data_IF_695508921449
#
_entry.id   IF_695508921449
#
_cell.length_a   1.000
_cell.length_b   1.000
_cell.length_c   1.000
_cell.angle_alpha   90.00
_cell.angle_beta   90.00
_cell.angle_gamma   90.00
#
_symmetry.space_group_name_H-M   'P 1'
#
loop_
_entity.id
_entity.type
_entity.pdbx_description
1 polymer ?
#
# COMPACT_ATOMS: atom_id res chain seq x y z
N UNK A 1 -18.04 -10.72 -14.74
CA UNK A 1 -17.93 -9.52 -14.35
C UNK A 1 -16.34 -9.94 -14.06
N UNK A 2 -15.58 -10.74 -13.46
CA UNK A 2 -14.66 -10.63 -13.33
C UNK A 2 -13.07 -10.70 -14.53
N UNK A 3 -13.59 -10.82 -15.61
CA UNK A 3 -12.62 -10.83 -17.04
C UNK A 3 -12.98 -9.06 -17.45
N UNK A 4 -13.71 -8.37 -16.87
CA UNK A 4 -14.46 -6.88 -16.89
C UNK A 4 -13.07 -6.43 -16.30
N UNK A 5 -13.62 -6.52 -15.05
CA UNK A 5 -12.03 -6.50 -13.65
C UNK A 5 -10.87 -6.44 -14.30
N UNK A 6 -10.18 -7.82 -14.72
CA UNK A 6 -8.61 -7.88 -15.05
C UNK A 6 -8.76 -7.11 -16.51
N UNK A 7 -9.37 -6.71 -17.40
CA UNK A 7 -9.26 -5.91 -18.35
C UNK A 7 -8.66 -4.77 -18.45
N UNK A 8 -9.74 -3.94 -17.14
CA UNK A 8 -10.09 -1.94 -16.99
C UNK A 8 -8.40 -2.04 -16.03
N UNK A 9 -8.03 -2.94 -15.30
CA UNK A 9 -7.31 -2.88 -14.47
C UNK A 9 -5.75 -3.08 -15.18
N UNK A 10 -5.65 -4.15 -16.00
CA UNK A 10 -4.40 -4.12 -17.21
C UNK A 10 -4.36 -2.62 -17.88
N UNK A 11 -5.79 -2.21 -18.50
CA UNK A 11 -5.59 -0.69 -19.14
C UNK A 11 -5.30 0.69 -18.07
N UNK A 12 -5.50 0.59 -17.24
CA UNK A 12 -4.65 1.60 -15.60
C UNK A 12 -3.30 1.19 -15.63
N UNK A 13 -2.62 -0.53 -15.75
CA UNK A 13 -0.96 -0.29 -15.60
C UNK A 13 -0.56 0.18 -17.10
N UNK A 14 -1.21 0.07 -18.44
CA UNK A 14 -0.75 0.25 -19.18
C UNK A 14 -0.79 1.34 -19.59
N UNK A 15 -1.63 2.37 -19.01
CA UNK A 15 -1.41 3.89 -18.86
C UNK A 15 -0.31 3.97 -18.02
N UNK A 16 -0.34 3.83 -16.70
CA UNK A 16 0.84 4.40 -15.90
C UNK A 16 2.57 4.23 -16.26
N UNK A 17 2.49 2.65 -16.97
CA UNK A 17 3.78 2.78 -17.80
C UNK A 17 3.77 3.71 -19.02
N UNK A 18 2.87 3.86 -19.44
CA UNK A 18 3.41 5.34 -20.84
C UNK A 18 3.16 6.28 -20.18
N UNK A 19 2.55 6.95 -19.10
CA UNK A 19 2.27 8.41 -18.49
C UNK A 19 3.06 8.53 -17.28
N UNK A 20 3.26 7.33 -16.21
CA UNK A 20 3.59 7.73 -14.95
C UNK A 20 4.95 7.25 -15.14
N UNK A 21 5.73 6.14 -15.17
CA UNK A 21 6.76 5.38 -15.04
C UNK A 21 7.57 5.90 -16.10
N UNK A 22 6.56 5.69 -17.58
CA UNK A 22 7.76 6.29 -18.83
C UNK A 22 8.52 5.41 -18.98
N UNK A 23 8.68 3.99 -18.71
CA UNK A 23 9.40 2.61 -19.13
C UNK A 23 8.48 1.53 -19.01
N UNK A 24 8.50 0.42 -19.68
CA UNK A 24 7.83 -0.82 -19.72
C UNK A 24 8.15 -1.22 -18.03
N UNK A 25 7.38 -2.20 -17.89
CA UNK A 25 7.49 -3.06 -16.51
C UNK A 25 8.20 -4.04 -16.94
N UNK A 26 9.26 -5.13 -15.91
CA UNK A 26 9.68 -6.40 -16.23
C UNK A 26 8.30 -6.80 -16.39
N UNK A 27 8.38 -8.16 -16.82
CA UNK A 27 7.48 -9.30 -17.33
C UNK A 27 7.34 -9.92 -15.92
N UNK A 28 8.07 -10.19 -15.02
CA UNK A 28 7.56 -10.55 -13.44
C UNK A 28 6.95 -9.68 -12.97
N UNK A 29 7.68 -8.35 -13.16
CA UNK A 29 6.09 -7.72 -12.65
C UNK A 29 4.79 -7.59 -12.44
N UNK A 30 4.33 -8.04 -14.34
CA UNK A 30 2.98 -8.32 -14.68
C UNK A 30 2.73 -9.17 -14.50
N UNK A 31 3.44 -10.57 -14.05
CA UNK A 31 2.71 -11.65 -13.33
C UNK A 31 2.36 -11.72 -12.34
N UNK A 32 3.23 -10.72 -11.10
CA UNK A 32 2.87 -10.38 -9.47
C UNK A 32 1.68 -9.50 -9.84
N UNK A 33 1.31 -8.68 -10.65
CA UNK A 33 0.08 -8.02 -10.70
C UNK A 33 -1.02 -8.89 -11.05
N UNK A 34 -0.54 -10.12 -12.11
CA UNK A 34 -2.03 -11.00 -12.77
C UNK A 34 -2.04 -11.79 -11.07
N UNK A 35 -1.03 -12.21 -10.50
CA UNK A 35 -1.88 -13.10 -9.22
C UNK A 35 -2.00 -12.13 -7.88
N UNK A 36 -1.87 -10.86 -7.52
CA UNK A 36 -2.65 -10.07 -6.86
C UNK A 36 -3.77 -9.95 -7.35
N UNK A 37 -4.41 -9.92 -8.14
CA UNK A 37 -6.10 -9.68 -9.08
C UNK A 37 -6.43 -11.03 -8.77
N UNK A 38 -6.03 -12.17 -9.31
CA UNK A 38 -6.67 -13.46 -8.47
C UNK A 38 -6.72 -13.46 -7.45
N UNK A 39 -6.23 -13.36 -6.51
CA UNK A 39 -5.99 -13.23 -4.78
C UNK A 39 -7.29 -11.91 -4.28
N UNK A 40 -6.79 -11.04 -4.86
CA UNK A 40 -7.92 -10.27 -4.35
C UNK A 40 -9.50 -10.45 -5.36
N UNK A 41 -9.61 -11.21 -6.44
CA UNK A 41 -10.89 -11.98 -6.55
C UNK A 41 -11.14 -13.23 -5.79
N UNK A 42 -10.71 -13.72 -5.20
CA UNK A 42 -10.92 -14.64 -4.37
C UNK A 42 -11.46 -14.48 -3.22
N UNK A 43 -10.71 -13.61 -2.44
CA UNK A 43 -10.53 -12.83 -1.49
C UNK A 43 -11.78 -12.03 -0.69
N UNK A 44 -12.16 -11.03 -1.78
CA UNK A 44 -13.38 -10.10 -1.65
C UNK A 44 -14.29 -10.36 -2.14
N UNK A 45 -15.34 -10.45 -1.36
CA UNK A 45 -17.02 -10.21 -1.98
C UNK A 45 -16.88 -9.41 -2.85
N UNK A 46 -17.85 -9.90 -4.09
CA UNK A 46 -18.35 -9.29 -4.84
C UNK A 46 -18.98 -7.74 -5.03
N UNK A 47 -19.31 -6.80 -3.91
CA UNK A 47 -19.59 -5.24 -3.52
C UNK A 47 -18.25 -5.07 -3.48
N UNK A 48 -17.78 -5.40 -2.84
CA UNK A 48 -16.35 -4.58 -2.11
C UNK A 48 -14.96 -5.19 -3.66
N UNK A 49 -15.31 -5.65 -4.88
CA UNK A 49 -14.61 -6.15 -5.62
C UNK A 49 -13.47 -4.76 -6.54
N UNK A 50 -14.87 -3.78 -6.77
CA UNK A 50 -13.87 -2.75 -7.62
C UNK A 50 -13.56 -1.65 -6.51
N UNK A 51 -13.55 -1.68 -5.18
CA UNK A 51 -12.79 -1.15 -3.86
C UNK A 51 -11.76 -1.54 -4.46
N UNK A 52 -11.13 -2.90 -3.99
CA UNK A 52 -10.31 -3.60 -4.11
C UNK A 52 -9.27 -3.79 -5.77
N UNK A 53 -9.75 -3.31 -6.87
CA UNK A 53 -8.85 -3.69 -7.66
C UNK A 53 -8.45 -2.23 -7.83
N UNK A 54 -8.93 -1.27 -7.74
CA UNK A 54 -8.75 -0.16 -7.74
C UNK A 54 -8.08 0.80 -6.60
N UNK A 55 -7.75 0.23 -5.28
CA UNK A 55 -6.42 -0.29 -4.65
C UNK A 55 -5.72 -0.68 -4.81
N UNK A 56 -5.49 -1.82 -5.80
CA UNK A 56 -4.52 -3.03 -6.12
C UNK A 56 -3.98 -2.42 -7.04
N UNK A 57 -4.67 -1.43 -7.94
CA UNK A 57 -3.86 -1.24 -9.19
C UNK A 57 -3.13 0.48 -8.85
N UNK A 58 -3.43 1.14 -7.66
CA UNK A 58 -2.73 2.40 -7.16
C UNK A 58 -1.83 1.97 -6.02
N UNK A 59 -1.55 0.71 -5.31
CA UNK A 59 -0.78 0.25 -4.49
C UNK A 59 0.37 -0.29 -5.33
N UNK A 60 -0.10 -1.06 -6.54
CA UNK A 60 0.73 -1.76 -7.28
C UNK A 60 1.71 -0.52 -8.12
N UNK A 61 1.15 0.62 -8.60
CA UNK A 61 1.66 1.48 -9.27
C UNK A 61 2.59 2.14 -8.16
N UNK A 62 2.60 2.35 -6.90
CA UNK A 62 3.47 2.98 -6.23
C UNK A 62 4.31 2.29 -5.77
N UNK A 63 4.26 1.18 -5.80
CA UNK A 63 5.10 -0.26 -5.61
C UNK A 63 6.31 0.15 -6.33
N UNK A 64 5.56 0.24 -7.64
CA UNK A 64 7.54 0.57 -8.96
C UNK A 64 7.37 1.63 -8.69
N UNK A 65 6.89 2.59 -8.61
CA UNK A 65 7.54 3.93 -8.62
C UNK A 65 8.71 3.92 -7.90
N UNK A 66 8.31 3.62 -6.19
CA UNK A 66 9.23 3.86 -5.20
C UNK A 66 10.07 2.88 -5.51
N UNK A 67 10.21 1.55 -5.89
CA UNK A 67 10.92 0.70 -6.11
C UNK A 67 12.07 0.62 -7.13
N UNK A 68 11.99 1.75 -8.38
CA UNK A 68 12.70 2.13 -9.29
C UNK A 68 13.12 3.44 -9.24
N UNK A 69 12.55 4.14 -8.29
CA UNK A 69 12.78 5.82 -8.11
C UNK A 69 13.27 6.37 -6.95
N UNK A 70 13.33 5.18 -5.76
CA UNK A 70 13.04 5.58 -4.33
C UNK A 70 12.72 6.84 -4.38
N UNK A 71 11.87 7.64 -4.96
CA UNK A 71 11.26 9.02 -5.11
C UNK A 71 9.61 9.26 -5.65
N UNK A 72 9.01 9.51 -4.71
CA UNK A 72 7.44 9.47 -5.17
C UNK A 72 6.96 11.04 -5.09
N UNK A 73 6.59 11.62 -6.14
CA UNK A 73 6.59 12.80 -6.54
C UNK A 73 4.81 13.70 -6.48
N UNK A 74 5.11 14.63 -6.15
CA UNK A 74 3.55 15.48 -5.88
C UNK A 74 2.77 15.13 -6.13
N UNK A 75 2.41 15.08 -7.37
CA UNK A 75 1.64 14.52 -8.44
C UNK A 75 0.74 13.51 -7.59
N UNK A 76 1.46 12.46 -6.94
CA UNK A 76 0.87 11.52 -6.06
C UNK A 76 -0.39 11.76 -5.18
N UNK A 77 -0.38 13.09 -4.94
CA UNK A 77 -1.52 13.61 -4.44
C UNK A 77 -2.84 13.80 -4.58
N UNK A 78 -2.91 13.83 -6.32
CA UNK A 78 -3.98 13.87 -6.79
C UNK A 78 -4.95 12.21 -6.93
N UNK A 79 -3.83 10.88 -7.30
CA UNK A 79 -4.66 10.00 -7.39
C UNK A 79 -4.73 9.56 -5.32
N UNK A 80 -4.04 9.61 -4.98
CA UNK A 80 -4.44 9.65 -3.57
C UNK A 80 -5.75 9.92 -3.14
N UNK A 81 -5.93 11.32 -3.34
CA UNK A 81 -7.33 12.26 -2.79
C UNK A 81 -8.45 11.65 -3.46
N UNK A 82 -8.20 11.26 -4.99
CA UNK A 82 -9.15 10.70 -5.41
C UNK A 82 -9.39 9.11 -4.72
N UNK A 83 -8.73 8.63 -4.14
CA UNK A 83 -8.77 7.41 -4.31
C UNK A 83 -9.49 6.95 -2.23
N UNK A 84 -9.05 8.20 -1.51
CA UNK A 84 -9.60 8.55 0.13
C UNK A 84 -11.24 8.61 -0.22
N UNK A 85 -11.68 9.26 -1.04
CA UNK A 85 -12.84 9.77 -1.83
C UNK A 85 -13.57 8.70 -2.60
N UNK A 86 -13.24 8.20 -2.99
CA UNK A 86 -13.50 6.96 -3.53
C UNK A 86 -14.32 5.47 -2.74
N UNK A 87 -13.02 5.03 -2.28
CA UNK A 87 -13.45 4.66 -1.35
C UNK A 87 -13.88 4.66 0.11
N UNK A 88 -14.07 5.89 0.69
CA UNK A 88 -14.62 6.54 1.44
C UNK A 88 -13.54 5.99 2.81
N UNK A 89 -13.54 6.82 4.27
CA UNK A 89 -13.49 5.74 5.22
C UNK A 89 -13.88 4.69 5.47
N UNK A 90 -13.29 3.55 5.50
CA UNK A 90 -13.83 2.28 5.09
C UNK A 90 -14.19 1.98 6.27
N UNK A 91 -13.77 2.43 7.56
CA UNK A 91 -13.68 2.08 9.00
C UNK A 91 -14.45 3.07 9.64
N UNK A 92 -14.41 3.29 10.87
CA UNK A 92 -15.13 4.22 11.43
C UNK A 92 -14.39 5.45 11.73
N UNK A 93 -14.73 6.61 11.52
CA UNK A 93 -13.91 8.02 11.44
C UNK A 93 -13.00 7.94 12.83
N UNK A 94 -13.13 7.53 13.70
CA UNK A 94 -12.27 7.39 14.58
C UNK A 94 -11.09 6.39 14.93
N UNK A 95 -11.50 5.35 14.07
CA UNK A 95 -10.55 4.53 13.57
C UNK A 95 -8.86 4.87 13.00
N UNK A 96 -9.92 5.72 11.59
CA UNK A 96 -8.93 6.21 10.53
C UNK A 96 -8.02 7.67 11.33
N UNK A 97 -9.03 8.24 12.03
CA UNK A 97 -8.26 9.09 12.45
C UNK A 97 -7.16 9.11 13.45
N UNK A 98 -7.34 8.26 14.56
CA UNK A 98 -6.27 7.35 15.06
C UNK A 98 -5.45 6.75 14.51
N UNK A 99 -5.62 6.06 13.35
CA UNK A 99 -4.55 5.29 12.38
C UNK A 99 -3.65 6.42 11.90
N UNK A 100 -4.45 7.57 11.44
CA UNK A 100 -3.68 8.64 10.68
C UNK A 100 -2.43 9.24 11.48
N UNK A 101 -3.17 9.67 12.86
CA UNK A 101 -2.04 10.46 14.49
C UNK A 101 -1.37 9.56 14.73
N UNK A 102 -1.78 8.25 14.90
CA UNK A 102 -0.48 7.15 15.73
C UNK A 102 0.40 7.13 14.55
N UNK A 103 0.25 6.70 13.15
CA UNK A 103 1.49 6.42 12.12
C UNK A 103 2.06 7.78 11.79
N UNK A 104 0.93 8.82 11.68
CA UNK A 104 1.65 10.13 10.91
C UNK A 104 2.58 10.26 11.70
N UNK A 105 1.84 11.06 13.49
CA UNK A 105 2.64 11.71 14.50
C UNK A 105 3.69 11.31 14.49
N UNK A 106 4.44 9.92 14.85
CA UNK A 106 5.68 9.49 14.88
C UNK A 106 6.74 9.68 13.99
N UNK A 107 5.99 9.37 12.72
CA UNK A 107 7.01 9.44 11.72
C UNK A 107 6.81 10.71 11.10
N UNK A 108 6.31 11.79 11.44
CA UNK A 108 6.56 13.07 10.96
C UNK A 108 7.49 13.58 12.55
N UNK A 109 7.66 13.35 13.82
CA UNK A 109 8.70 13.22 14.82
C UNK A 109 9.99 12.75 14.02
N UNK A 110 10.52 11.73 13.87
CA UNK A 110 11.25 10.83 13.56
C UNK A 110 11.60 11.79 12.42
N UNK A 111 10.97 12.59 10.89
CA UNK A 111 11.62 13.39 9.95
C UNK A 111 11.96 14.59 10.17
N UNK A 112 11.43 14.95 11.41
CA UNK A 112 11.92 16.44 11.77
C UNK A 112 13.35 16.13 13.18
N UNK A 113 13.32 15.16 13.57
CA UNK A 113 14.64 14.99 14.30
C UNK A 113 15.90 14.35 13.51
N UNK A 114 15.52 13.16 12.97
CA UNK A 114 16.41 12.40 11.84
C UNK A 114 16.08 12.46 10.06
N UNK A 115 15.98 13.30 9.68
CA UNK A 115 15.20 13.67 8.56
C UNK A 115 15.75 12.67 7.50
N UNK A 116 17.31 12.18 7.66
CA UNK A 116 17.80 11.14 6.67
C UNK A 116 17.48 9.60 6.92
N UNK A 117 16.63 9.56 8.16
CA UNK A 117 16.08 8.30 8.17
C UNK A 117 14.79 7.39 7.23
N UNK A 118 14.05 9.04 7.15
CA UNK A 118 12.75 8.99 6.98
C UNK A 118 12.40 9.82 5.83
N UNK A 119 11.91 9.58 4.62
CA UNK A 119 11.88 10.53 3.94
C UNK A 119 10.27 11.28 3.98
N UNK A 120 10.34 12.54 3.71
CA UNK A 120 8.18 12.86 3.64
C UNK A 120 7.77 12.38 2.93
N UNK A 121 8.02 11.62 1.86
CA UNK A 121 7.00 11.09 1.36
C UNK A 121 6.63 9.98 1.85
N UNK A 122 7.13 9.10 3.29
CA UNK A 122 6.94 7.75 3.61
C UNK A 122 6.18 8.54 4.81
N UNK A 123 5.88 9.56 5.42
CA UNK A 123 5.44 10.09 6.84
C UNK A 123 4.17 10.34 6.22
N UNK A 124 3.91 10.96 4.78
CA UNK A 124 2.58 11.61 3.72
C UNK A 124 2.00 9.92 3.81
N UNK A 125 2.57 9.25 3.61
CA UNK A 125 1.83 7.90 3.12
C UNK A 125 1.59 7.38 4.46
N UNK A 126 2.14 7.42 5.60
CA UNK A 126 1.84 6.81 7.12
C UNK A 126 0.46 7.93 7.47
N UNK A 127 0.17 9.07 7.68
CA UNK A 127 -1.04 9.47 7.53
C UNK A 127 -1.48 8.91 6.53
N UNK A 128 -1.66 9.02 5.25
CA UNK A 128 -2.47 8.74 4.37
C UNK A 128 -3.15 7.24 4.17
N UNK A 129 -2.00 5.79 4.79
CA UNK A 129 -2.70 4.62 4.88
C UNK A 129 -3.33 4.68 5.85
N UNK A 130 -2.76 5.11 6.85
CA UNK A 130 -3.35 5.14 8.72
C UNK A 130 -4.84 5.70 8.63
N UNK A 131 -5.05 7.05 8.07
CA UNK A 131 -6.16 7.06 7.57
C UNK A 131 -6.94 6.19 6.71
N UNK A 132 -6.67 5.59 5.78
CA UNK A 132 -7.66 4.96 5.04
C UNK A 132 -7.91 3.35 5.22
N UNK A 133 -6.72 2.52 6.68
CA UNK A 133 -7.14 1.34 6.69
C UNK A 133 -7.28 1.60 8.32
N UNK A 134 -7.65 2.50 9.23
CA UNK A 134 -7.61 2.55 10.17
C UNK A 134 -6.32 2.03 11.16
N UNK A 135 -6.76 2.42 12.20
CA UNK A 135 -5.98 1.68 13.67
C UNK A 135 -5.23 0.26 13.41
N UNK A 136 -6.30 -0.35 13.42
CA UNK A 136 -5.69 -1.98 13.54
C UNK A 136 -5.57 -2.70 12.34
N UNK A 137 -6.14 -2.63 10.81
CA UNK A 137 -5.20 -3.04 9.38
C UNK A 137 -3.96 -2.08 9.18
N UNK A 138 -3.51 -0.93 9.68
CA UNK A 138 -2.51 -0.61 9.86
C UNK A 138 -1.32 -0.44 10.41
N UNK A 139 -1.72 -1.63 12.24
CA UNK A 139 -0.57 -2.07 12.27
C UNK A 139 -0.29 -3.46 11.66
N UNK A 140 -1.01 -4.10 11.37
CA UNK A 140 -0.59 -5.49 10.29
C UNK A 140 -0.04 -4.97 9.13
N UNK A 141 -0.34 -3.90 8.98
CA UNK A 141 0.32 -3.35 7.30
C UNK A 141 1.78 -3.06 7.44
N UNK A 142 2.20 -2.31 8.60
CA UNK A 142 3.06 -1.69 9.01
C UNK A 142 4.19 -3.15 9.58
N UNK A 143 3.44 -3.56 10.48
CA UNK A 143 4.23 -5.47 11.04
C UNK A 143 5.10 -6.38 9.83
N UNK A 144 4.19 -6.13 8.49
CA UNK A 144 4.40 -7.01 7.28
C UNK A 144 5.51 -6.09 6.53
N UNK A 145 4.98 -4.87 6.52
CA UNK A 145 6.59 -3.76 5.50
C UNK A 145 7.80 -4.20 6.54
N UNK A 146 7.88 -3.74 7.88
CA UNK A 146 8.94 -4.21 8.36
C UNK A 146 9.58 -5.80 8.22
N UNK A 147 8.93 -6.66 8.43
CA UNK A 147 9.51 -7.82 8.01
C UNK A 147 9.93 -8.08 7.02
N UNK A 148 9.04 -7.62 5.69
CA UNK A 148 9.94 -7.50 4.53
C UNK A 148 11.11 -6.49 4.17
N UNK A 149 11.00 -5.20 4.93
CA UNK A 149 11.89 -4.60 4.58
C UNK A 149 13.43 -5.14 5.30
N UNK A 150 13.07 -5.75 6.40
CA UNK A 150 14.26 -6.39 7.34
C UNK A 150 14.91 -7.68 6.03
N UNK A 151 14.00 -8.83 5.43
CA UNK A 151 14.18 -9.44 4.38
C UNK A 151 15.46 -8.50 3.67
N UNK A 152 14.56 -7.69 2.86
CA UNK A 152 15.00 -6.88 2.04
C UNK A 152 16.92 -6.47 1.90
N UNK A 153 16.80 -5.89 3.18
CA UNK A 153 17.91 -5.33 3.83
C UNK A 153 19.00 -6.61 4.05
N UNK A 154 18.83 -7.81 4.03
CA UNK A 154 19.53 -8.88 4.47
C UNK A 154 20.10 -9.60 3.06
N UNK A 155 18.77 -9.90 2.49
CA UNK A 155 19.22 -9.81 0.93
C UNK A 155 20.01 -9.29 0.24
N UNK A 156 19.33 -7.84 -0.44
CA UNK A 156 19.83 -6.97 -0.90
C UNK A 156 21.28 -6.07 -0.91
N UNK A 157 21.80 -6.59 0.65
CA UNK A 157 23.17 -5.62 0.58
C UNK A 157 22.72 -4.27 0.38
N UNK A 158 21.89 -3.67 0.21
CA UNK A 158 21.72 -2.25 -0.18
C UNK A 158 20.80 -1.20 0.91
N UNK A 159 21.72 -0.05 1.41
CA UNK A 159 21.92 0.45 2.55
C UNK A 159 19.98 1.53 2.27
N UNK A 160 19.53 1.55 1.37
CA UNK A 160 18.58 2.51 0.84
C UNK A 160 17.13 1.51 0.58
N UNK A 161 16.30 1.06 1.75
CA UNK A 161 15.21 0.72 1.85
C UNK A 161 13.91 1.24 1.39
N UNK A 162 13.42 0.53 0.13
CA UNK A 162 12.12 0.95 -0.75
C UNK A 162 10.77 0.79 0.10
N UNK A 163 10.85 2.06 1.12
CA UNK A 163 9.94 1.84 2.06
C UNK A 163 8.28 1.58 1.94
N UNK A 164 8.06 2.70 0.72
CA UNK A 164 6.79 2.90 0.46
C UNK A 164 6.30 1.79 -0.32
N UNK A 165 7.07 0.68 -0.89
CA UNK A 165 6.80 -0.51 -1.86
C UNK A 165 6.66 -1.92 -0.77
N UNK A 166 7.57 -1.46 0.53
CA UNK A 166 7.40 -2.55 1.25
C UNK A 166 6.15 -2.02 2.52
N UNK A 167 5.40 -1.13 2.35
CA UNK A 167 4.14 -0.71 2.89
C UNK A 167 3.12 -0.80 1.73
N UNK A 168 3.30 -0.79 0.54
CA UNK A 168 2.34 -1.04 -0.21
C UNK A 168 1.72 -2.71 -0.45
N UNK A 169 2.50 -3.21 -0.17
CA UNK A 169 2.48 -4.85 -0.03
C UNK A 169 2.07 -5.38 1.67
N UNK A 170 2.29 -4.86 2.27
CA UNK A 170 1.51 -4.32 3.74
C UNK A 170 0.07 -4.38 3.72
N UNK A 171 0.08 -3.20 3.11
CA UNK A 171 -1.32 -2.41 2.65
C UNK A 171 -2.47 -3.53 2.40
N UNK A 172 -2.06 -4.44 1.11
CA UNK A 172 -2.81 -5.16 0.52
C UNK A 172 -3.30 -5.81 1.14
N UNK A 173 -2.27 -6.73 1.68
CA UNK A 173 -2.42 -7.85 2.96
C UNK A 173 -3.77 -7.46 3.83
N UNK A 174 -3.40 -6.50 4.80
CA UNK A 174 -3.87 -5.62 5.86
C UNK A 174 -5.09 -5.25 4.80
N UNK A 175 -5.62 -5.24 4.03
CA UNK A 175 -7.02 -4.18 3.34
C UNK A 175 -7.65 -5.90 3.00
N UNK A 176 -6.94 -7.08 2.41
CA UNK A 176 -7.91 -8.59 2.30
C UNK A 176 -8.10 -9.05 4.00
N UNK A 177 -7.09 -9.40 4.70
CA UNK A 177 -7.15 -10.47 5.98
C UNK A 177 -6.68 -9.31 7.41
N UNK A 178 -6.35 -8.01 7.03
CA UNK A 178 -6.22 -7.95 8.23
C UNK A 178 -6.96 -7.83 9.32
N UNK A 179 -8.23 -7.62 9.75
CA UNK A 179 -8.76 -8.11 10.91
C UNK A 179 -8.61 -9.63 11.32
N UNK A 180 -8.64 -10.15 10.48
CA UNK A 180 -8.77 -11.97 10.61
C UNK A 180 -7.19 -12.16 11.08
N UNK A 181 -5.77 -11.54 10.30
CA UNK A 181 -4.57 -12.10 10.98
C UNK A 181 -4.42 -11.06 12.14
N UNK A 182 -5.12 -10.01 13.16
CA UNK A 182 -5.19 -9.83 14.19
C UNK A 182 -5.99 -10.41 14.96
N UNK A 183 -6.57 -10.69 14.63
CA UNK A 183 -7.32 -11.59 16.03
C UNK A 183 -6.23 -12.65 16.01
N UNK A 184 -6.03 -13.68 14.61
CA UNK A 184 -5.22 -15.00 14.93
C UNK A 184 -4.20 -14.98 15.88
N UNK A 185 -3.29 -13.34 15.78
CA UNK A 185 -2.24 -13.18 16.68
C UNK A 185 -2.83 -13.05 17.87
N UNK A 186 -3.56 -12.30 18.59
CA UNK A 186 -4.25 -12.18 19.58
C UNK A 186 -5.01 -13.41 19.89
N UNK A 187 -5.18 -14.28 19.51
CA UNK A 187 -5.80 -15.82 20.23
C UNK A 187 -4.41 -16.51 20.08
N UNK A 188 -3.58 -16.36 19.60
CA UNK A 188 -2.52 -17.38 20.12
C UNK A 188 -1.47 -17.00 21.40
N UNK A 189 -1.55 -15.72 21.02
CA UNK A 189 -1.07 -14.95 22.79
C UNK A 189 -1.64 -14.78 23.79
N UNK A 190 -3.20 -15.52 24.14
CA UNK A 190 -3.96 -15.90 25.34
C UNK A 190 -3.87 -16.77 25.93
#
# INVERSE_FOLDING_TARGET
MEIFFIGLSFLGILLFERYGLKTELPWMGKLCFLCGQIITIRSLPQESMTEGMVLLIYIYCLFWQDLKTYYISKKWIVPSLFLILYLGFPQNWLSSVSGALLYGLPSFAMHRFKPEWIGLADVVYFFYFGALLGLERMIVACLIAIGIGFFWMLGMKKTILPFCSCLSIGVWIAYLKGYTILISFADLLG
#
